data_IF_054077149383
#
_entry.id   IF_054077149383
#
_cell.length_a   1.000
_cell.length_b   1.000
_cell.length_c   1.000
_cell.angle_alpha   90.00
_cell.angle_beta   90.00
_cell.angle_gamma   90.00
#
_symmetry.space_group_name_H-M   'P 1'
#
loop_
_entity.id
_entity.type
_entity.pdbx_description
1 polymer ?
#
# COMPACT_ATOMS: atom_id res chain seq x y z
N UNK A 1 10.66 -5.48 33.32
CA UNK A 1 10.37 -4.50 32.71
C UNK A 1 9.71 -5.31 31.28
N UNK A 2 8.09 -5.40 31.42
CA UNK A 2 7.61 -5.93 30.03
C UNK A 2 7.85 -5.00 29.15
N UNK A 3 8.28 -5.29 27.72
CA UNK A 3 8.76 -4.60 26.39
C UNK A 3 7.41 -3.83 26.06
N UNK A 4 7.23 -2.60 26.28
CA UNK A 4 6.15 -1.50 25.35
C UNK A 4 6.47 -1.58 24.31
N UNK A 5 6.40 -2.65 22.88
CA UNK A 5 6.88 -2.82 21.63
C UNK A 5 5.41 -2.49 20.73
N UNK A 6 4.83 -3.03 20.84
CA UNK A 6 3.74 -2.81 20.05
C UNK A 6 3.09 -1.21 19.78
N UNK A 7 3.66 -0.30 20.18
CA UNK A 7 3.49 1.02 19.21
C UNK A 7 4.40 1.58 18.27
N UNK A 8 5.46 1.10 18.18
CA UNK A 8 6.74 1.34 17.58
C UNK A 8 6.74 0.69 16.54
N UNK A 9 6.10 -0.75 16.28
CA UNK A 9 5.83 -1.97 15.00
C UNK A 9 4.85 -1.05 13.74
N UNK A 10 3.58 -0.67 13.95
CA UNK A 10 2.64 -0.40 13.66
C UNK A 10 3.27 0.87 12.41
N UNK A 11 3.81 2.11 13.19
CA UNK A 11 4.07 3.48 12.37
C UNK A 11 5.32 2.72 10.88
N UNK A 12 6.56 1.91 11.25
CA UNK A 12 6.96 1.20 10.42
C UNK A 12 6.03 0.45 9.01
N UNK A 13 5.14 -0.05 9.85
CA UNK A 13 4.32 -1.11 8.95
C UNK A 13 3.38 -0.51 8.02
N UNK A 14 2.90 0.80 8.79
CA UNK A 14 2.05 1.84 7.96
C UNK A 14 3.00 2.48 6.70
N UNK A 15 4.16 2.78 7.44
CA UNK A 15 5.14 3.20 5.64
C UNK A 15 5.37 2.51 4.65
N UNK A 16 5.86 1.21 5.48
CA UNK A 16 5.92 0.21 4.05
C UNK A 16 4.74 0.04 3.75
N UNK A 17 3.64 -0.19 3.99
CA UNK A 17 2.29 -0.21 3.29
C UNK A 17 1.96 0.92 2.58
N UNK A 18 2.50 2.23 2.74
CA UNK A 18 2.09 3.38 1.81
C UNK A 18 3.22 3.44 0.92
N UNK A 19 4.05 2.73 1.02
CA UNK A 19 5.35 2.79 0.06
C UNK A 19 4.98 1.84 -1.23
N UNK A 20 4.54 0.68 -0.84
CA UNK A 20 4.49 -0.69 -1.69
C UNK A 20 3.27 0.07 -2.20
N UNK A 21 1.66 0.30 -1.86
CA UNK A 21 0.82 1.09 -2.66
C UNK A 21 1.27 1.88 -4.24
N UNK A 22 1.68 2.66 -3.53
CA UNK A 22 2.81 3.96 -4.81
C UNK A 22 3.47 3.57 -5.61
N UNK A 23 4.17 2.08 -5.19
CA UNK A 23 4.99 1.77 -6.17
C UNK A 23 4.40 0.83 -7.21
N UNK A 24 3.13 0.09 -6.57
CA UNK A 24 2.16 -0.73 -7.65
C UNK A 24 1.71 0.52 -8.31
N UNK A 25 0.82 1.51 -7.62
CA UNK A 25 0.35 2.24 -8.71
C UNK A 25 1.03 3.13 -9.58
N UNK A 26 2.31 3.17 -9.64
CA UNK A 26 3.36 3.81 -10.21
C UNK A 26 3.97 2.93 -11.32
N UNK A 27 3.47 1.39 -11.05
CA UNK A 27 4.11 -0.11 -11.93
C UNK A 27 2.44 0.22 -13.20
N UNK A 28 1.64 0.29 -12.91
CA UNK A 28 0.14 0.15 -13.60
C UNK A 28 0.03 1.69 -14.06
N UNK A 29 0.99 2.56 -13.55
CA UNK A 29 0.48 3.65 -14.53
C UNK A 29 -0.55 4.74 -13.76
N UNK A 30 -1.03 4.51 -12.48
CA UNK A 30 -2.74 5.08 -12.37
C UNK A 30 -2.13 6.47 -11.63
N UNK A 31 -0.43 6.93 -11.43
CA UNK A 31 -0.82 7.94 -10.78
C UNK A 31 1.04 8.13 -11.01
N UNK A 32 1.73 9.56 -11.02
CA UNK A 32 3.10 9.51 -11.37
C UNK A 32 2.19 11.10 -12.36
N UNK A 33 3.72 11.83 -13.10
CA UNK A 33 3.58 13.07 -14.03
C UNK A 33 2.71 12.72 -15.17
N UNK A 34 3.04 11.47 -15.67
CA UNK A 34 3.06 11.14 -16.66
C UNK A 34 1.76 9.83 -16.74
N UNK A 35 1.00 9.93 -15.77
CA UNK A 35 0.19 8.42 -15.51
C UNK A 35 -1.16 8.29 -16.81
N UNK A 36 -0.36 6.99 -16.82
CA UNK A 36 -1.18 6.45 -18.08
C UNK A 36 -2.02 5.09 -17.84
N UNK A 37 -2.68 4.73 -17.39
CA UNK A 37 -2.75 3.41 -16.56
C UNK A 37 -2.78 2.37 -17.45
N UNK A 38 -2.18 1.53 -17.47
CA UNK A 38 -2.25 -0.11 -18.53
C UNK A 38 -3.20 -0.77 -18.59
N UNK A 39 -3.67 -1.04 -19.87
CA UNK A 39 -5.09 -1.60 -20.42
C UNK A 39 -4.92 -2.70 -19.31
N UNK A 40 -6.47 -2.95 -18.77
CA UNK A 40 -6.68 -3.91 -18.22
C UNK A 40 -6.51 -4.24 -16.70
N UNK A 41 -5.49 -2.61 -16.11
CA UNK A 41 -5.09 -2.91 -14.85
C UNK A 41 -5.26 -3.50 -13.44
N UNK A 42 -7.11 -3.14 -13.56
CA UNK A 42 -7.95 -3.98 -12.58
C UNK A 42 -7.80 -5.53 -12.33
N UNK A 43 -7.70 -6.24 -13.38
CA UNK A 43 -7.46 -7.65 -13.16
C UNK A 43 -6.09 -8.09 -12.62
N UNK A 44 -4.97 -6.81 -12.97
CA UNK A 44 -3.82 -7.51 -12.55
C UNK A 44 -3.64 -8.09 -10.69
N UNK A 45 -2.67 -8.76 -10.45
CA UNK A 45 -2.41 -9.33 -9.14
C UNK A 45 -2.15 -7.32 -8.49
N UNK A 46 -1.16 -6.79 -8.77
CA UNK A 46 -0.60 -5.56 -8.36
C UNK A 46 -2.03 -4.79 -8.02
N UNK A 47 -3.11 -4.78 -8.90
CA UNK A 47 -4.07 -4.18 -8.24
C UNK A 47 -4.98 -4.56 -7.60
N UNK A 48 -5.18 -5.95 -6.96
CA UNK A 48 -5.42 -7.05 -6.30
C UNK A 48 -4.59 -6.79 -4.76
N UNK A 49 -3.08 -6.52 -5.23
CA UNK A 49 -2.56 -6.33 -4.05
C UNK A 49 -2.61 -4.88 -3.32
N UNK A 50 -2.99 -4.01 -4.10
CA UNK A 50 -2.95 -2.86 -3.70
C UNK A 50 -4.67 -2.31 -2.82
N UNK A 51 -5.34 -3.19 -3.03
CA UNK A 51 -6.86 -3.41 -2.36
C UNK A 51 -6.65 -4.33 -1.13
N UNK A 52 -5.36 -5.26 -0.48
CA UNK A 52 -5.61 -5.96 0.25
C UNK A 52 -4.74 -4.99 1.11
N UNK A 53 -3.60 -4.14 0.40
CA UNK A 53 -2.89 -2.83 1.49
C UNK A 53 -3.97 -1.88 1.95
N UNK A 54 -5.16 -1.24 1.37
CA UNK A 54 -5.77 -0.44 1.83
C UNK A 54 -7.09 -1.22 2.24
N UNK A 55 -6.99 -2.43 3.01
CA UNK A 55 -7.82 -3.22 4.30
C UNK A 55 -6.58 -2.96 4.94
N UNK A 56 -5.89 -3.29 5.12
CA UNK A 56 -4.71 -3.44 5.98
C UNK A 56 -4.57 -1.86 6.63
N UNK A 57 -4.17 -1.15 5.66
CA UNK A 57 -4.63 0.23 6.41
C UNK A 57 -5.36 1.04 6.72
N UNK A 58 -6.68 0.89 6.41
CA UNK A 58 -7.85 0.82 7.16
C UNK A 58 -7.88 0.70 8.23
N UNK A 59 -7.12 -0.87 8.87
CA UNK A 59 -7.13 -1.55 9.89
C UNK A 59 -6.18 -0.96 10.98
N UNK A 60 -5.22 -0.11 10.04
CA UNK A 60 -3.95 0.36 10.96
C UNK A 60 -4.10 1.64 11.30
N UNK A 61 -5.49 2.17 11.32
CA UNK A 61 -5.61 3.79 11.41
C UNK A 61 -7.41 3.64 12.00
N UNK A 62 -7.65 2.24 12.60
CA UNK A 62 -8.94 2.68 13.59
C UNK A 62 -8.04 2.35 15.10
#
# INVERSE_FOLDING_TARGET
MEENQGAKEEIPELEKLIKEKIRLAKKLGITGEDASPVGGYELTDEFKRMKEIDLRLWELVK
#
